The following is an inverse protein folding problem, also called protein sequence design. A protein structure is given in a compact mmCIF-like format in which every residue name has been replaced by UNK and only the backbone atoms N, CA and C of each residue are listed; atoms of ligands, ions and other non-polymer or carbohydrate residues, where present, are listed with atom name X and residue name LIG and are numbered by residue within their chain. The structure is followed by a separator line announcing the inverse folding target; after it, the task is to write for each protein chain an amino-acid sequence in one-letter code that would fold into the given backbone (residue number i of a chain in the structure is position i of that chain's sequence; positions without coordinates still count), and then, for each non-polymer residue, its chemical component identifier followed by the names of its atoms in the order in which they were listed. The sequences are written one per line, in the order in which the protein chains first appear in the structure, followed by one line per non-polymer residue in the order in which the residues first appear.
data_IF_473065785754
#
_entry.id   IF_473065785754
#
_cell.length_a   1.000
_cell.length_b   1.000
_cell.length_c   1.000
_cell.angle_alpha   90.00
_cell.angle_beta   90.00
_cell.angle_gamma   90.00
#
_symmetry.space_group_name_H-M   'P 1'
#
loop_
_entity.id
_entity.type
_entity.pdbx_description
1 polymer ?
#
# COMPACT_ATOMS: atom_id res chain seq x y z
N UNK A 1 9.69 -2.77 5.44
CA UNK A 1 8.03 -3.33 5.04
C UNK A 1 8.56 -3.85 3.27
N UNK A 2 9.23 -3.70 2.54
CA UNK A 2 9.25 -3.90 1.08
C UNK A 2 9.61 -5.17 0.92
N UNK A 3 10.90 -5.35 1.38
CA UNK A 3 11.60 -6.76 1.02
C UNK A 3 11.04 -7.93 2.34
N UNK A 4 10.42 -7.83 3.01
CA UNK A 4 10.57 -8.44 4.35
C UNK A 4 8.61 -8.83 4.45
N UNK A 5 8.41 -7.97 4.64
CA UNK A 5 6.54 -8.10 4.63
C UNK A 5 5.67 -8.74 3.40
N UNK A 6 6.13 -8.38 2.12
CA UNK A 6 5.48 -8.73 0.95
C UNK A 6 5.78 -9.95 0.58
N UNK A 7 7.51 -10.16 0.82
CA UNK A 7 7.77 -11.43 0.84
C UNK A 7 7.13 -12.62 1.85
N UNK A 8 7.09 -11.95 3.43
CA UNK A 8 6.22 -13.39 4.17
C UNK A 8 5.12 -13.59 3.70
N UNK A 9 3.75 -12.09 3.39
CA UNK A 9 2.41 -12.44 3.27
C UNK A 9 1.60 -13.01 1.85
N UNK A 10 2.68 -12.12 0.33
CA UNK A 10 1.98 -12.39 -0.83
C UNK A 10 3.52 -13.62 -1.71
N UNK A 11 4.41 -13.32 -0.88
CA UNK A 11 5.73 -14.51 -1.72
C UNK A 11 6.51 -13.35 -2.17
N UNK A 12 5.99 -12.27 -2.85
CA UNK A 12 6.81 -11.02 -4.30
C UNK A 12 7.27 -10.54 -3.20
N UNK A 13 8.65 -9.45 -4.01
CA UNK A 13 9.13 -8.15 -3.39
C UNK A 13 8.40 -6.74 -4.06
N UNK A 14 7.98 -6.05 -2.79
CA UNK A 14 7.87 -4.73 -3.26
C UNK A 14 9.41 -4.13 -3.15
N UNK A 15 9.29 -3.21 -4.49
CA UNK A 15 10.73 -2.18 -4.81
C UNK A 15 9.89 -1.11 -3.93
N UNK A 16 10.68 -0.70 -3.15
CA UNK A 16 10.47 1.28 -2.74
C UNK A 16 11.53 1.84 -3.69
N UNK A 17 10.60 2.82 -4.30
CA UNK A 17 10.76 3.88 -5.16
C UNK A 17 10.43 5.37 -4.90
N UNK A 18 10.56 6.54 -5.31
CA UNK A 18 9.38 7.78 -5.49
C UNK A 18 9.87 8.59 -4.22
N UNK A 19 11.15 8.50 -3.64
CA UNK A 19 10.86 9.10 -2.10
C UNK A 19 10.41 10.87 -2.59
N UNK A 20 9.97 10.83 -1.28
CA UNK A 20 9.38 12.75 -1.62
C UNK A 20 10.70 13.33 -0.91
N UNK A 21 11.53 14.09 -1.50
CA UNK A 21 12.07 15.40 -0.47
C UNK A 21 12.59 15.36 0.89
N UNK A 22 11.20 15.62 0.84
CA UNK A 22 11.32 16.18 2.58
C UNK A 22 10.80 14.64 3.71
N UNK A 23 11.43 13.31 2.91
CA UNK A 23 10.80 11.99 3.19
C UNK A 23 9.49 11.90 4.15
N UNK A 24 8.48 12.50 3.43
CA UNK A 24 6.96 12.04 4.02
C UNK A 24 6.57 11.37 3.37
N UNK A 25 7.05 10.70 1.70
CA UNK A 25 6.13 9.78 1.25
C UNK A 25 7.21 9.47 0.72
N UNK A 26 6.68 7.97 -0.30
CA UNK A 26 7.29 6.84 -0.92
C UNK A 26 6.50 6.09 -1.72
N UNK A 27 7.06 5.21 -2.84
CA UNK A 27 5.58 4.09 -3.36
C UNK A 27 6.55 2.84 -3.67
N UNK A 28 5.54 2.08 -2.87
CA UNK A 28 5.52 0.37 -3.33
C UNK A 28 5.59 0.43 -4.76
N UNK A 29 6.39 -0.08 -5.09
CA UNK A 29 6.28 -1.27 -6.35
C UNK A 29 5.90 -2.72 -6.72
N UNK A 30 4.85 -2.94 -7.08
CA UNK A 30 4.81 -4.93 -7.39
C UNK A 30 4.26 -4.56 -8.68
N UNK A 31 5.32 -6.04 -9.30
CA UNK A 31 5.80 -6.10 -10.52
C UNK A 31 4.28 -6.64 -10.87
N UNK A 32 3.58 -6.17 -11.96
CA UNK A 32 2.58 -6.70 -12.90
C UNK A 32 2.50 -8.49 -12.97
N UNK A 33 3.61 -8.70 -13.38
CA UNK A 33 3.90 -10.41 -13.24
C UNK A 33 4.62 -10.63 -11.92
N UNK A 34 4.05 -12.34 -11.49
CA UNK A 34 4.41 -12.59 -10.33
C UNK A 34 3.68 -11.88 -8.73
N UNK A 35 2.52 -10.96 -9.45
CA UNK A 35 1.73 -10.03 -8.23
C UNK A 35 0.67 -11.35 -8.39
N UNK A 36 0.43 -11.96 -7.05
CA UNK A 36 -0.45 -13.27 -6.79
C UNK A 36 -2.16 -12.59 -6.59
N UNK A 37 -2.24 -11.55 -6.75
CA UNK A 37 -3.19 -10.27 -6.29
C UNK A 37 -4.20 -10.09 -7.80
N UNK A 38 -3.54 -10.40 -9.00
CA UNK A 38 -4.15 -9.61 -10.01
C UNK A 38 -3.72 -9.96 -10.93
N UNK A 39 -2.37 -11.56 -11.28
CA UNK A 39 -1.79 -11.92 -12.32
C UNK A 39 -2.63 -13.03 -13.39
N UNK A 40 -3.64 -13.26 -12.72
CA UNK A 40 -4.69 -14.16 -13.50
C UNK A 40 -6.39 -13.55 -13.35
N UNK A 41 -6.32 -11.88 -13.14
CA UNK A 41 -7.28 -11.51 -12.95
C UNK A 41 -7.66 -10.98 -14.47
N UNK A 42 -8.82 -10.58 -14.92
CA UNK A 42 -9.00 -9.47 -15.75
C UNK A 42 -10.54 -9.17 -15.51
N UNK A 43 -10.27 -7.47 -15.31
CA UNK A 43 -11.06 -6.64 -15.08
C UNK A 43 -12.52 -6.55 -15.90
N UNK A 44 -13.87 -6.79 -15.63
CA UNK A 44 -14.94 -6.62 -16.68
C UNK A 44 -14.92 -4.85 -17.07
N UNK A 45 -15.61 -4.61 -18.02
CA UNK A 45 -15.47 -2.92 -18.03
C UNK A 45 -16.53 -2.36 -17.20
N UNK A 46 -17.65 -3.55 -17.01
CA UNK A 46 -18.55 -2.73 -15.67
C UNK A 46 -17.39 -2.22 -14.60
N UNK A 47 -16.59 -2.61 -14.00
CA UNK A 47 -15.77 -2.31 -13.03
C UNK A 47 -14.81 -2.28 -12.95
N UNK A 48 -14.27 -1.41 -14.49
CA UNK A 48 -13.30 -1.10 -14.50
C UNK A 48 -12.37 0.32 -13.87
N UNK A 49 -13.33 0.88 -12.70
CA UNK A 49 -12.99 1.76 -11.79
C UNK A 49 -11.84 1.22 -10.55
N UNK A 50 -12.81 -0.30 -10.12
CA UNK A 50 -12.23 -1.03 -9.07
C UNK A 50 -11.02 -0.94 -8.95
N UNK A 51 -10.20 -0.94 -7.99
CA UNK A 51 -8.84 -1.12 -7.48
C UNK A 51 -8.48 -2.47 -6.68
N UNK A 52 -7.98 -3.75 -7.25
CA UNK A 52 -8.03 -4.46 -6.49
C UNK A 52 -7.00 -4.40 -5.42
N UNK A 53 -5.97 -3.40 -5.87
CA UNK A 53 -4.70 -3.73 -4.71
C UNK A 53 -5.18 -3.17 -3.51
N UNK A 54 -6.00 -2.19 -3.46
CA UNK A 54 -6.89 -1.27 -2.41
C UNK A 54 -6.81 -1.97 -1.20
N UNK A 55 -7.23 -3.41 -1.38
CA UNK A 55 -6.87 -4.02 0.08
C UNK A 55 -5.60 -4.05 0.28
N UNK A 56 -4.41 -4.14 0.02
CA UNK A 56 -2.72 -4.09 0.06
C UNK A 56 -2.36 -2.65 0.33
N UNK A 57 -3.16 -2.05 0.02
CA UNK A 57 -2.66 0.10 0.20
C UNK A 57 -3.72 0.26 1.80
N UNK A 58 -4.59 -0.76 2.01
CA UNK A 58 -5.59 -0.80 3.39
C UNK A 58 -4.54 -1.25 4.64
N UNK A 59 -4.16 -2.84 4.39
CA UNK A 59 -3.37 -3.26 5.09
C UNK A 59 -1.99 -2.38 5.48
N UNK A 60 -1.48 -1.88 4.54
CA UNK A 60 0.14 -1.24 4.50
C UNK A 60 -0.67 0.29 5.79
N UNK A 61 -1.46 0.64 5.37
CA UNK A 61 -1.70 2.56 6.27
C UNK A 61 -2.64 1.48 7.44
N UNK A 62 -3.25 0.22 7.85
CA UNK A 62 -3.71 -0.19 8.96
C UNK A 62 -2.03 -0.64 9.92
N UNK A 63 -1.37 -1.48 9.12
CA UNK A 63 0.06 -1.66 9.87
C UNK A 63 1.14 -0.49 10.06
N UNK A 64 0.93 0.67 9.57
CA UNK A 64 1.40 1.80 9.86
C UNK A 64 1.51 2.43 11.32
N UNK A 65 -0.51 2.67 11.00
CA UNK A 65 -1.22 3.19 12.73
C UNK A 65 -1.12 2.38 13.42
N UNK A 66 -0.99 1.03 13.73
CA UNK A 66 -0.26 0.54 14.89
C UNK A 66 0.81 0.88 15.06
N UNK A 67 1.62 1.10 14.55
CA UNK A 67 3.13 1.80 15.04
C UNK A 67 2.89 3.51 15.23
N UNK A 68 2.16 3.52 15.63
CA UNK A 68 1.74 5.36 15.89
C UNK A 68 2.10 6.12 14.29
N UNK A 69 2.51 5.88 13.34
CA UNK A 69 2.48 6.43 12.37
C UNK A 69 1.06 6.84 11.36
N UNK A 70 0.27 8.15 11.58
CA UNK A 70 -0.69 8.17 10.56
C UNK A 70 -0.15 8.25 8.85
N UNK A 71 -0.43 7.74 8.30
CA UNK A 71 -0.54 7.15 6.72
C UNK A 71 -1.69 7.70 5.78
N UNK A 72 -1.38 8.05 4.88
CA UNK A 72 -2.87 8.03 3.49
C UNK A 72 -1.46 6.95 2.56
N UNK A 73 -2.99 6.18 2.15
CA UNK A 73 -2.31 5.40 0.87
C UNK A 73 -2.98 4.89 0.19
N UNK A 74 -2.57 5.05 -1.52
CA UNK A 74 -3.73 5.37 -2.49
C UNK A 74 -2.62 4.28 -3.95
N UNK A 75 -3.26 3.34 -4.07
CA UNK A 75 -2.79 2.88 -6.23
C UNK A 75 -3.02 4.13 -7.22
N UNK A 76 -1.62 4.13 -7.52
CA UNK A 76 -1.83 5.33 -8.27
C UNK A 76 -1.25 4.63 -9.57
N UNK A 77 -0.72 3.65 -10.02
CA UNK A 77 -0.46 2.83 -11.03
C UNK A 77 -1.58 1.46 -10.86
N UNK A 78 -2.03 0.53 -11.61
CA UNK A 78 -2.57 -0.36 -11.64
C UNK A 78 -2.30 -1.21 -13.13
N UNK A 79 -1.93 -2.75 -12.45
CA UNK A 79 -1.59 -3.00 -14.22
C UNK A 79 -2.73 -3.99 -14.59
N UNK A 80 -3.56 -3.86 -13.57
CA UNK A 80 -5.38 -4.01 -14.11
C UNK A 80 -5.76 -3.42 -15.16
N UNK A 81 -5.25 -2.43 -15.26
CA UNK A 81 -5.48 -1.01 -16.15
C UNK A 81 -5.06 -0.68 -16.87
N UNK A 82 -3.52 -1.42 -17.02
CA UNK A 82 -2.83 -1.35 -18.50
C UNK A 82 -1.69 -0.46 -17.85
N UNK A 83 -1.26 -0.68 -16.77
CA UNK A 83 0.00 -0.30 -16.36
C UNK A 83 1.25 -1.35 -16.46
N UNK A 84 2.48 -1.27 -16.61
CA UNK A 84 3.73 -1.81 -16.22
C UNK A 84 3.33 -2.46 -15.24
N UNK A 85 3.05 -1.73 -13.93
CA UNK A 85 2.92 -2.55 -12.75
C UNK A 85 1.95 -1.73 -11.60
N UNK A 86 1.68 -2.64 -10.46
CA UNK A 86 1.32 -1.70 -9.55
C UNK A 86 2.04 -0.68 -8.87
N UNK A 87 1.56 0.51 -8.30
CA UNK A 87 2.09 1.29 -7.46
C UNK A 87 0.91 1.46 -6.44
N UNK A 88 1.69 1.57 -5.03
CA UNK A 88 1.10 1.70 -3.65
C UNK A 88 2.04 3.12 -3.52
N UNK A 89 1.31 4.18 -3.74
CA UNK A 89 2.08 5.38 -2.90
C UNK A 89 1.52 5.53 -1.12
N UNK A 90 2.38 5.90 -0.69
CA UNK A 90 2.26 6.08 1.30
C UNK A 90 2.99 7.02 1.19
N UNK A 91 2.15 8.00 1.82
CA UNK A 91 2.27 9.47 2.31
C UNK A 91 2.33 9.48 4.01
N UNK A 92 3.38 10.03 4.73
CA UNK A 92 3.11 10.39 6.15
C UNK A 92 2.16 12.05 6.52
N UNK A 93 1.18 11.50 7.09
CA UNK A 93 0.54 12.42 7.79
C UNK A 93 0.50 13.00 9.05
N UNK A 94 1.44 12.05 9.55
CA UNK A 94 2.59 12.73 10.99
C UNK A 94 2.37 11.23 12.53
N UNK A 95 2.52 11.66 13.26
CA UNK A 95 2.52 10.93 14.72
C UNK A 95 1.09 10.49 15.22
N UNK A 96 0.89 9.78 15.27
CA UNK A 96 -0.66 9.45 16.76
C UNK A 96 -0.30 9.23 17.93
N UNK A 97 -0.60 10.50 18.77
CA UNK A 97 -0.14 10.39 20.45
C UNK A 97 -1.34 9.79 21.22
N UNK A 98 -1.50 9.13 21.70
CA UNK A 98 -1.65 8.42 22.85
C UNK A 98 -2.14 9.38 23.89
N UNK A 99 -3.10 9.62 23.47
CA UNK A 99 -3.81 10.52 25.11
C UNK A 99 -4.14 9.35 25.64
N UNK A 100 -3.94 9.62 26.87
CA UNK A 100 -3.84 8.54 28.50
C UNK A 100 -5.14 9.31 28.80
N UNK A 101 -6.23 8.54 28.73
CA UNK A 101 -7.77 8.79 29.30
C UNK A 101 -7.78 8.34 30.86
N UNK A 102 -7.53 9.23 31.70
CA UNK A 102 -7.36 8.94 33.47
C UNK A 102 -8.80 8.30 33.72
N UNK A 103 -9.81 7.90 32.96
CA UNK A 103 -11.00 7.39 33.64
C UNK A 103 -10.70 5.85 32.90
N UNK A 104 -10.24 5.36 32.29
CA UNK A 104 -10.48 3.76 31.78
C UNK A 104 -9.05 3.15 32.85
N UNK A 105 -9.64 2.91 33.88
CA UNK A 105 -9.12 1.74 35.29
C UNK A 105 -10.35 1.24 35.70
#
# INVERSE_FOLDING_TARGET
MGRVAFKMFLGVTATVQDWAEDGSGFSFILPAKNNPLVEFVELPKEYADLTMCALVAGAVRGALEMIQVRVETSVIRDSLKGDDCTEIRVIRKGIIREEFNPGDD
#
